data_IF_767078634148
#
_entry.id   IF_767078634148
#
_cell.length_a   1.000
_cell.length_b   1.000
_cell.length_c   1.000
_cell.angle_alpha   90.00
_cell.angle_beta   90.00
_cell.angle_gamma   90.00
#
_symmetry.space_group_name_H-M   'P 1'
#
loop_
_entity.id
_entity.type
_entity.pdbx_description
1 polymer ?
#
# COMPACT_ATOMS: atom_id res chain seq x y z
N UNK A 1 -28.89 9.62 0.70
CA UNK A 1 -28.14 8.69 0.75
C UNK A 1 -26.75 8.32 0.28
N UNK A 2 -25.83 7.95 1.11
CA UNK A 2 -24.56 7.65 1.10
C UNK A 2 -24.27 6.34 0.27
N UNK A 3 -23.95 6.33 -0.80
CA UNK A 3 -23.59 5.52 -1.95
C UNK A 3 -22.08 5.47 -2.05
N UNK A 4 -21.26 3.96 -2.04
CA UNK A 4 -19.99 3.72 -2.59
C UNK A 4 -20.39 3.20 -4.31
N UNK A 5 -19.77 3.67 -5.06
CA UNK A 5 -20.12 3.54 -6.56
C UNK A 5 -18.35 3.02 -7.09
N UNK A 6 -18.21 1.86 -7.56
CA UNK A 6 -17.46 1.02 -7.83
C UNK A 6 -17.26 0.87 -9.52
N UNK A 7 -16.41 1.44 -10.10
CA UNK A 7 -16.15 1.43 -11.73
C UNK A 7 -14.82 0.93 -12.34
N UNK A 8 -14.79 -0.60 -12.75
CA UNK A 8 -13.67 -1.64 -12.91
C UNK A 8 -14.35 -2.02 -14.34
N UNK A 9 -14.87 -1.33 -15.03
CA UNK A 9 -15.41 -1.56 -16.43
C UNK A 9 -13.20 -1.47 -17.22
N UNK A 10 -12.90 -0.45 -17.26
CA UNK A 10 -11.54 -0.15 -17.82
C UNK A 10 -10.39 -1.65 -16.61
N UNK A 11 -9.39 -2.39 -17.25
CA UNK A 11 -8.62 -3.16 -16.94
C UNK A 11 -7.73 -1.89 -15.84
N UNK A 12 -7.22 -0.82 -17.22
CA UNK A 12 -6.43 -0.29 -16.64
C UNK A 12 -6.44 1.02 -15.47
N UNK A 13 -7.77 1.16 -15.41
CA UNK A 13 -8.08 2.53 -14.26
C UNK A 13 -9.84 1.46 -13.42
N UNK A 14 -9.40 2.07 -12.17
CA UNK A 14 -10.29 1.69 -11.23
C UNK A 14 -10.74 2.46 -10.51
N UNK A 15 -12.19 3.36 -10.72
CA UNK A 15 -12.68 4.09 -9.91
C UNK A 15 -14.00 4.14 -9.17
N UNK A 16 -13.48 5.13 -7.43
CA UNK A 16 -14.16 4.40 -6.66
C UNK A 16 -14.53 6.26 -6.35
N UNK A 17 -16.18 6.31 -6.01
CA UNK A 17 -16.85 7.64 -5.65
C UNK A 17 -17.90 7.41 -4.42
N UNK A 18 -17.19 8.24 -3.34
CA UNK A 18 -18.57 8.26 -2.40
C UNK A 18 -19.35 9.23 -2.74
N UNK A 19 -21.09 8.83 -2.71
CA UNK A 19 -21.68 10.04 -3.32
C UNK A 19 -22.82 10.41 -2.11
N UNK A 20 -23.73 11.28 -1.93
CA UNK A 20 -24.94 11.40 -1.39
C UNK A 20 -25.86 11.63 -2.30
N UNK A 21 -27.08 11.22 -2.46
CA UNK A 21 -27.67 11.80 -3.77
C UNK A 21 -26.77 11.52 -4.71
N UNK A 22 -26.70 12.62 -5.66
CA UNK A 22 -26.04 13.27 -6.81
C UNK A 22 -24.75 13.92 -6.46
N UNK A 23 -24.38 14.11 -5.54
CA UNK A 23 -23.25 14.83 -4.83
C UNK A 23 -22.45 14.07 -4.79
N UNK A 24 -21.00 14.45 -5.47
CA UNK A 24 -19.45 13.61 -4.77
C UNK A 24 -19.22 14.29 -4.03
N UNK A 25 -18.79 13.29 -3.05
CA UNK A 25 -17.67 13.71 -1.39
C UNK A 25 -16.39 13.23 -1.77
N UNK A 26 -16.48 12.20 -2.41
CA UNK A 26 -15.13 11.66 -2.47
C UNK A 26 -14.88 10.77 -4.08
N UNK A 27 -13.86 10.81 -3.94
CA UNK A 27 -13.57 10.25 -5.52
C UNK A 27 -11.61 9.61 -5.70
N UNK A 28 -11.27 8.49 -5.62
CA UNK A 28 -10.31 7.75 -6.12
C UNK A 28 -10.19 7.00 -7.30
N UNK A 29 -8.98 7.21 -7.79
CA UNK A 29 -8.55 6.29 -8.82
C UNK A 29 -7.53 5.34 -8.80
N UNK A 30 -7.45 4.09 -8.65
CA UNK A 30 -6.22 3.08 -9.37
C UNK A 30 -5.68 2.89 -10.47
N UNK A 31 -4.59 3.24 -10.62
CA UNK A 31 -3.77 3.21 -12.11
C UNK A 31 -3.14 1.97 -12.24
N UNK A 32 -3.32 0.87 -13.06
CA UNK A 32 -2.42 0.19 -12.94
C UNK A 32 -0.94 0.20 -13.43
N UNK A 33 -0.03 -0.71 -12.84
CA UNK A 33 1.26 -0.21 -12.61
C UNK A 33 1.46 0.90 -11.68
N UNK A 34 1.03 1.46 -10.97
CA UNK A 34 0.86 2.40 -9.98
C UNK A 34 0.48 2.52 -8.80
N UNK A 35 0.68 1.06 -8.07
CA UNK A 35 0.11 0.40 -7.26
C UNK A 35 0.69 1.03 -5.76
N UNK A 36 0.00 1.38 -5.29
CA UNK A 36 -0.16 1.86 -3.70
C UNK A 36 0.37 0.95 -2.54
N UNK A 37 2.25 0.54 -2.28
CA UNK A 37 2.38 -0.60 -1.49
C UNK A 37 2.34 -0.13 -0.25
N UNK A 38 2.32 1.32 0.23
CA UNK A 38 2.34 1.98 1.61
C UNK A 38 1.01 1.40 2.31
N UNK A 39 1.22 0.77 3.63
CA UNK A 39 0.20 -0.07 4.69
C UNK A 39 0.28 -1.63 4.43
N UNK A 40 1.27 -1.66 3.01
CA UNK A 40 0.50 -3.52 3.10
C UNK A 40 1.48 -4.06 4.05
N UNK A 41 1.12 -5.63 4.31
CA UNK A 41 1.44 -6.20 5.72
C UNK A 41 2.24 -7.69 4.85
N UNK A 42 3.76 -7.67 5.01
CA UNK A 42 4.49 -8.89 4.89
C UNK A 42 4.42 -9.84 5.75
N UNK A 43 4.78 -10.92 5.11
CA UNK A 43 5.87 -11.98 5.96
C UNK A 43 7.45 -12.03 5.30
N UNK A 44 8.11 -11.39 6.02
CA UNK A 44 9.30 -10.88 5.35
C UNK A 44 10.29 -12.27 6.53
N UNK A 45 11.51 -12.24 5.23
CA UNK A 45 12.98 -12.88 6.01
C UNK A 45 13.76 -12.00 6.06
N UNK A 46 14.63 -12.26 7.52
CA UNK A 46 15.59 -11.13 8.19
C UNK A 46 16.94 -11.53 6.96
N UNK A 47 17.21 -10.62 6.81
CA UNK A 47 18.30 -10.89 5.46
C UNK A 47 20.13 -10.94 6.09
N UNK A 48 19.77 -9.55 6.79
CA UNK A 48 20.90 -8.87 7.52
C UNK A 48 21.26 -8.49 8.93
N UNK A 49 22.05 -8.34 9.97
CA UNK A 49 21.75 -7.30 11.08
C UNK A 49 22.39 -6.63 10.84
N UNK A 50 22.34 -5.31 11.15
CA UNK A 50 23.17 -3.88 10.94
C UNK A 50 23.26 -3.28 12.43
N UNK A 51 24.28 -3.78 13.13
CA UNK A 51 24.51 -3.09 14.58
C UNK A 51 24.59 -1.34 14.77
N UNK A 52 25.74 -1.61 13.52
CA UNK A 52 25.97 0.27 13.60
C UNK A 52 24.98 0.92 13.20
N UNK A 53 23.80 0.38 12.60
CA UNK A 53 22.67 1.44 12.02
C UNK A 53 21.24 1.21 13.08
N UNK A 54 21.80 0.31 14.14
CA UNK A 54 20.67 -0.42 15.35
C UNK A 54 19.59 -0.65 14.24
N UNK A 55 19.95 -1.40 13.32
CA UNK A 55 18.54 -1.93 12.58
C UNK A 55 19.01 -3.31 11.43
N UNK A 56 17.96 -3.97 10.66
CA UNK A 56 17.80 -5.33 10.04
C UNK A 56 17.63 -4.58 8.68
N UNK A 57 18.12 -5.26 7.66
CA UNK A 57 17.03 -5.55 6.49
C UNK A 57 16.30 -6.58 6.72
N UNK A 58 15.56 -6.88 5.61
CA UNK A 58 14.22 -7.62 5.60
C UNK A 58 14.19 -7.91 4.07
N UNK A 59 14.04 -9.57 4.03
CA UNK A 59 13.41 -9.33 2.30
C UNK A 59 12.11 -9.72 2.25
N UNK A 60 11.09 -8.85 1.90
CA UNK A 60 9.37 -8.87 1.72
C UNK A 60 9.53 -9.53 0.31
N UNK A 61 9.88 -9.85 -0.55
CA UNK A 61 9.53 -10.05 -1.77
C UNK A 61 9.79 -9.21 -3.03
N UNK A 62 10.60 -8.21 -2.85
CA UNK A 62 10.84 -6.87 -3.66
C UNK A 62 12.17 -6.84 -3.72
N UNK A 63 12.63 -5.93 -5.41
CA UNK A 63 14.06 -6.06 -5.69
C UNK A 63 14.91 -5.26 -4.56
N UNK A 64 14.39 -4.65 -3.68
CA UNK A 64 15.06 -4.38 -2.71
C UNK A 64 14.56 -4.29 -1.24
N UNK A 65 15.83 -5.07 -0.51
CA UNK A 65 15.63 -5.17 0.74
C UNK A 65 14.92 -3.89 1.21
N UNK A 66 13.90 -4.60 2.59
CA UNK A 66 13.33 -3.56 3.41
C UNK A 66 14.20 -2.98 4.89
N UNK A 67 13.99 -1.58 4.71
CA UNK A 67 14.74 -1.69 6.34
C UNK A 67 14.05 -1.12 7.62
N UNK A 68 14.52 -2.21 8.65
CA UNK A 68 13.46 -2.27 9.55
C UNK A 68 14.35 -1.95 10.98
N UNK A 69 13.96 -0.42 11.78
CA UNK A 69 14.97 -0.05 12.96
C UNK A 69 14.48 -0.92 13.76
N UNK A 70 15.42 -0.79 14.91
CA UNK A 70 15.51 -1.91 15.62
C UNK A 70 14.22 -1.33 16.79
N UNK A 71 14.05 -0.03 16.49
CA UNK A 71 13.13 0.90 17.32
C UNK A 71 11.80 0.67 17.06
N UNK A 72 11.52 -0.01 16.21
CA UNK A 72 9.89 -0.53 15.54
C UNK A 72 9.65 -1.91 15.35
N UNK A 73 11.26 -2.88 16.31
CA UNK A 73 10.42 -4.04 16.63
C UNK A 73 9.50 -4.04 17.98
N UNK A 74 8.28 -4.77 18.22
CA UNK A 74 7.66 -5.00 18.82
C UNK A 74 8.25 -5.84 20.07
#
# INVERSE_FOLDING_TARGET
>A
MKRMLINATQPEERRLAIVDGQKLLDFETEIEGREQRKGNIYKAVVTRVEPSLEACFVDYGEDRHGFLPFKEIS
#
